data_IF_306733480495
#
_entry.id   IF_306733480495
#
_cell.length_a   1.000
_cell.length_b   1.000
_cell.length_c   1.000
_cell.angle_alpha   90.00
_cell.angle_beta   90.00
_cell.angle_gamma   90.00
#
_symmetry.space_group_name_H-M   'P 1'
#
loop_
_entity.id
_entity.type
_entity.pdbx_description
1 polymer ?
#
# COMPACT_ATOMS: atom_id res chain seq x y z
N UNK A 1 -18.76 -10.82 25.46
CA UNK A 1 -17.72 -11.30 24.85
C UNK A 1 -17.31 -10.05 24.45
N UNK A 2 -16.27 -9.38 25.01
CA UNK A 2 -16.29 -8.24 24.92
C UNK A 2 -14.98 -7.81 23.80
N UNK A 3 -15.39 -7.29 22.88
CA UNK A 3 -14.24 -5.95 22.40
C UNK A 3 -14.74 -4.59 22.38
N UNK A 4 -13.87 -3.80 23.25
CA UNK A 4 -13.97 -2.66 22.83
C UNK A 4 -13.32 -2.49 22.00
N UNK A 5 -13.90 -1.38 21.00
CA UNK A 5 -13.55 -0.46 19.67
C UNK A 5 -13.39 0.94 20.76
N UNK A 6 -12.29 1.36 21.37
CA UNK A 6 -12.35 2.34 21.70
C UNK A 6 -11.89 3.42 21.07
N UNK A 7 -12.95 4.97 21.14
CA UNK A 7 -12.34 5.72 19.78
C UNK A 7 -11.82 6.44 20.30
N UNK A 8 -10.75 6.82 19.10
CA UNK A 8 -9.84 8.18 19.09
C UNK A 8 -10.33 8.80 18.10
N UNK A 9 -11.14 9.50 18.91
CA UNK A 9 -11.08 11.11 18.65
C UNK A 9 -9.98 12.01 19.33
N UNK A 10 -9.26 12.83 18.50
CA UNK A 10 -8.74 14.11 18.75
C UNK A 10 -8.21 14.82 17.38
N UNK A 11 -8.97 15.97 17.65
CA UNK A 11 -8.40 17.07 16.45
C UNK A 11 -7.61 18.15 17.31
N UNK A 12 -6.52 18.38 16.40
CA UNK A 12 -6.09 20.14 17.00
C UNK A 12 -5.27 19.85 15.20
N UNK A 13 -5.98 21.31 14.42
CA UNK A 13 -5.00 22.85 13.21
C UNK A 13 -3.29 23.02 13.49
N UNK A 14 -2.92 22.62 12.21
CA UNK A 14 -1.47 23.35 12.33
C UNK A 14 -1.82 23.93 10.69
N UNK A 15 -1.12 25.05 10.34
CA UNK A 15 -1.50 26.41 9.17
C UNK A 15 -1.21 26.09 7.91
N UNK A 16 -1.98 26.83 7.15
CA UNK A 16 -2.31 27.15 6.00
C UNK A 16 -1.05 27.78 5.60
N UNK A 17 0.01 27.38 4.60
CA UNK A 17 1.27 28.23 3.88
C UNK A 17 0.73 29.02 2.36
N UNK A 18 0.35 29.91 2.48
CA UNK A 18 0.59 30.94 1.37
C UNK A 18 1.91 31.00 1.25
N UNK A 19 2.45 30.98 -0.53
CA UNK A 19 3.35 31.20 -0.77
C UNK A 19 2.97 31.76 -2.19
N UNK A 20 2.54 32.74 -3.16
CA UNK A 20 3.89 33.69 -3.03
C UNK A 20 4.12 33.73 -4.09
N UNK A 21 3.88 34.43 -5.30
CA UNK A 21 4.21 34.56 -6.14
C UNK A 21 5.58 34.29 -6.73
N UNK A 22 5.85 32.86 -7.65
CA UNK A 22 7.10 32.51 -8.47
C UNK A 22 6.71 32.93 -9.81
N UNK A 23 6.64 34.09 -10.16
CA UNK A 23 6.75 34.58 -12.10
C UNK A 23 7.70 33.62 -12.93
N UNK A 24 6.94 33.07 -13.58
CA UNK A 24 7.28 32.32 -14.95
C UNK A 24 7.78 32.98 -15.79
N UNK A 25 9.10 33.03 -15.89
CA UNK A 25 9.88 33.71 -16.63
C UNK A 25 11.29 32.58 -16.91
N UNK A 26 11.05 31.93 -17.98
CA UNK A 26 12.18 31.59 -18.83
C UNK A 26 11.40 30.21 -20.24
N UNK A 27 11.28 31.39 -20.96
CA UNK A 27 12.47 31.20 -22.24
C UNK A 27 12.48 29.86 -22.77
N UNK A 28 11.20 29.39 -23.20
CA UNK A 28 11.64 28.58 -25.12
C UNK A 28 12.72 28.13 -25.13
N UNK A 29 13.25 26.59 -24.59
CA UNK A 29 13.73 25.55 -24.83
C UNK A 29 13.34 23.98 -25.22
N UNK A 30 12.31 24.04 -26.09
CA UNK A 30 12.05 22.61 -26.49
C UNK A 30 12.70 21.93 -27.26
N UNK A 31 13.81 21.28 -26.06
CA UNK A 31 14.44 20.16 -26.52
C UNK A 31 14.18 18.46 -26.48
N UNK A 32 13.94 17.64 -27.08
CA UNK A 32 13.56 16.31 -26.74
C UNK A 32 14.48 16.06 -26.12
N UNK A 33 14.12 15.86 -24.70
CA UNK A 33 15.06 15.33 -23.48
C UNK A 33 14.49 13.45 -23.83
N UNK A 34 15.13 12.78 -24.72
CA UNK A 34 15.44 11.79 -25.40
C UNK A 34 15.21 10.56 -23.71
N UNK A 35 13.72 10.32 -23.29
CA UNK A 35 14.19 10.30 -21.96
C UNK A 35 14.45 8.64 -21.47
N UNK A 36 15.22 8.87 -20.84
CA UNK A 36 16.23 7.98 -20.26
C UNK A 36 15.43 7.16 -19.48
N UNK A 37 15.55 6.01 -19.37
CA UNK A 37 14.39 5.15 -18.73
C UNK A 37 15.23 5.49 -17.20
N UNK A 38 14.45 6.05 -16.57
CA UNK A 38 14.30 6.05 -15.02
C UNK A 38 14.56 4.88 -14.34
N UNK A 39 15.58 4.97 -13.30
CA UNK A 39 15.63 3.20 -12.99
C UNK A 39 14.34 2.54 -12.45
N UNK A 40 13.93 1.73 -12.22
CA UNK A 40 13.35 0.93 -11.32
C UNK A 40 13.05 1.48 -10.23
N UNK A 41 11.67 1.50 -10.14
CA UNK A 41 11.47 2.42 -8.53
C UNK A 41 10.99 1.27 -7.73
N UNK A 42 11.88 0.73 -6.77
CA UNK A 42 11.86 0.37 -5.42
C UNK A 42 11.49 0.63 -4.05
N UNK A 43 10.11 0.17 -3.57
CA UNK A 43 9.85 0.29 -2.39
C UNK A 43 10.98 0.40 -1.38
N UNK A 44 10.76 1.04 -0.10
CA UNK A 44 11.48 0.43 0.84
C UNK A 44 11.01 -0.62 1.97
N UNK A 45 11.94 -1.77 2.54
CA UNK A 45 11.66 -2.63 3.43
C UNK A 45 10.48 -2.01 4.08
N UNK A 46 8.93 -3.10 4.05
CA UNK A 46 8.42 -2.58 5.25
C UNK A 46 7.04 -2.14 4.43
N UNK A 47 7.61 -1.35 3.58
CA UNK A 47 6.44 -0.36 2.64
C UNK A 47 4.83 -1.11 1.95
N UNK A 48 5.68 -2.00 1.50
CA UNK A 48 4.72 -3.46 1.10
C UNK A 48 3.98 -4.53 1.74
N UNK A 49 4.60 -4.49 2.86
CA UNK A 49 4.27 -5.25 4.01
C UNK A 49 3.06 -4.60 4.73
N UNK A 50 3.28 -3.33 4.93
CA UNK A 50 2.37 -2.38 5.50
C UNK A 50 0.96 -2.51 4.62
N UNK A 51 0.76 -2.38 3.50
CA UNK A 51 0.47 -2.14 2.50
C UNK A 51 -0.86 -3.87 2.75
N UNK A 52 -0.29 -4.60 2.55
CA UNK A 52 -0.82 -6.32 2.87
C UNK A 52 -1.30 -6.02 3.79
N UNK A 53 -1.01 -6.05 5.23
CA UNK A 53 -1.61 -6.40 6.77
C UNK A 53 -2.84 -5.18 6.32
N UNK A 54 -2.99 -4.35 5.77
CA UNK A 54 -3.72 -3.55 5.81
C UNK A 54 -5.00 -4.29 4.88
N UNK A 55 -4.71 -4.82 3.92
CA UNK A 55 -5.39 -5.44 2.96
C UNK A 55 -6.24 -6.39 3.67
N UNK A 56 -5.44 -7.39 4.03
CA UNK A 56 -6.05 -8.46 4.74
C UNK A 56 -6.73 -8.92 5.79
N UNK A 57 -6.70 -7.14 7.02
CA UNK A 57 -7.27 -6.82 7.76
C UNK A 57 -8.91 -6.35 7.60
N UNK A 58 -8.97 -5.82 6.31
CA UNK A 58 -9.90 -5.18 5.68
C UNK A 58 -11.03 -6.30 4.49
N UNK A 59 -10.02 -7.34 4.09
CA UNK A 59 -10.93 -8.39 3.67
C UNK A 59 -11.20 -9.84 4.68
N UNK A 60 -12.09 -10.39 4.19
CA UNK A 60 -11.97 -11.76 4.79
C UNK A 60 -11.41 -13.22 3.62
N UNK A 61 -11.22 -12.92 2.62
CA UNK A 61 -10.55 -13.72 1.70
C UNK A 61 -9.60 -14.92 2.18
N UNK A 62 -9.77 -15.74 1.85
CA UNK A 62 -8.87 -17.42 2.00
C UNK A 62 -7.49 -17.16 1.22
N UNK A 63 -6.65 -16.84 2.40
CA UNK A 63 -5.09 -16.82 1.67
C UNK A 63 -4.27 -17.89 1.25
N UNK A 64 -5.20 -19.03 1.22
CA UNK A 64 -4.98 -20.23 0.71
C UNK A 64 -5.92 -20.87 -0.16
N UNK A 65 -5.13 -20.98 -1.35
CA UNK A 65 -5.77 -21.78 -2.38
C UNK A 65 -6.56 -22.98 -1.67
N UNK A 66 -7.58 -23.39 -2.67
CA UNK A 66 -8.75 -24.45 -2.29
C UNK A 66 -7.78 -25.48 -2.54
N UNK A 67 -7.68 -25.80 -4.06
CA UNK A 67 -7.48 -26.99 -4.49
C UNK A 67 -5.57 -27.66 -3.49
N UNK A 68 -5.23 -27.14 -3.58
CA UNK A 68 -3.84 -27.79 -2.61
C UNK A 68 -4.56 -28.08 -1.13
N UNK A 69 -4.73 -27.23 -0.84
CA UNK A 69 -5.29 -27.35 0.39
C UNK A 69 -6.62 -28.92 0.70
N UNK A 70 -7.19 -28.98 -0.45
CA UNK A 70 -8.28 -30.59 -0.42
C UNK A 70 -7.42 -31.49 -0.78
N UNK A 71 -6.28 -31.20 -1.51
CA UNK A 71 -5.08 -32.29 -1.54
C UNK A 71 -3.98 -32.56 0.36
N UNK A 72 -3.91 -31.61 0.35
CA UNK A 72 -3.30 -32.11 2.04
C UNK A 72 -4.28 -32.61 3.12
N UNK A 73 -5.81 -32.53 3.16
CA UNK A 73 -6.93 -32.76 3.66
C UNK A 73 -7.24 -34.27 3.20
N UNK A 74 -6.56 -35.23 2.57
CA UNK A 74 -6.91 -35.54 1.31
C UNK A 74 -6.11 -36.97 1.99
N UNK A 75 -4.24 -36.46 1.96
CA UNK A 75 -3.32 -37.26 2.55
C UNK A 75 -3.58 -37.36 3.67
N UNK A 76 -3.94 -36.71 4.92
CA UNK A 76 -3.94 -36.86 6.06
C UNK A 76 -5.20 -38.23 6.69
N UNK A 77 -6.56 -37.79 5.82
CA UNK A 77 -7.37 -38.67 5.53
C UNK A 77 -7.39 -40.34 5.40
N UNK A 78 -6.03 -40.54 4.87
CA UNK A 78 -5.27 -41.57 4.01
C UNK A 78 -4.95 -42.32 5.37
N UNK A 79 -4.38 -41.25 5.93
CA UNK A 79 -3.52 -42.64 7.48
C UNK A 79 -3.98 -42.30 9.00
N UNK A 80 -5.84 -42.33 8.76
CA UNK A 80 -6.53 -42.43 9.86
C UNK A 80 -7.56 -43.62 9.01
#
# INVERSE_FOLDING_TARGET
MLRLFTVMASAKQTARKSTGEKALRKQLATAPATGGVKKPHCYRPGTVALREIRSYQKSIELLVRKLPFRHLVREIAQDF
#
